data_IF_130306853011
#
_entry.id   IF_130306853011
#
_cell.length_a   1.000
_cell.length_b   1.000
_cell.length_c   1.000
_cell.angle_alpha   90.00
_cell.angle_beta   90.00
_cell.angle_gamma   90.00
#
_symmetry.space_group_name_H-M   'P 1'
#
loop_
_entity.id
_entity.type
_entity.pdbx_description
1 polymer ?
#
# COMPACT_ATOMS: atom_id res chain seq x y z
N UNK A 1 11.32 -8.86 -24.29
CA UNK A 1 11.16 -8.67 -22.44
C UNK A 1 10.92 -9.68 -22.10
N UNK A 2 11.49 -10.54 -20.97
CA UNK A 2 11.50 -11.71 -19.88
C UNK A 2 11.02 -11.63 -18.78
N UNK A 3 9.50 -11.17 -19.51
CA UNK A 3 8.34 -11.12 -18.30
C UNK A 3 8.53 -12.01 -17.04
N UNK A 4 9.08 -13.41 -16.92
CA UNK A 4 9.75 -14.02 -16.09
C UNK A 4 11.15 -14.30 -15.64
N UNK A 5 11.70 -13.10 -15.37
CA UNK A 5 13.30 -12.67 -14.79
C UNK A 5 12.94 -12.26 -13.27
N UNK A 6 13.70 -12.96 -12.48
CA UNK A 6 13.78 -11.99 -11.56
C UNK A 6 13.62 -10.47 -10.64
N UNK A 7 14.12 -9.77 -11.65
CA UNK A 7 14.08 -8.37 -11.92
C UNK A 7 12.57 -7.94 -11.85
N UNK A 8 11.62 -8.69 -12.74
CA UNK A 8 10.31 -8.28 -12.82
C UNK A 8 9.35 -8.92 -11.70
N UNK A 9 9.75 -10.25 -11.58
CA UNK A 9 8.78 -10.95 -10.88
C UNK A 9 8.67 -10.67 -8.72
N UNK A 10 9.70 -10.13 -8.75
CA UNK A 10 10.00 -9.84 -7.31
C UNK A 10 9.10 -8.19 -7.28
N UNK A 11 9.11 -7.23 -8.09
CA UNK A 11 8.61 -6.05 -7.80
C UNK A 11 6.80 -6.61 -7.90
N UNK A 12 6.11 -7.63 -9.10
CA UNK A 12 5.11 -7.99 -9.51
C UNK A 12 4.94 -8.56 -7.57
N UNK A 13 5.72 -9.11 -7.41
CA UNK A 13 5.35 -10.02 -6.23
C UNK A 13 4.91 -8.36 -4.88
N UNK A 14 5.48 -7.71 -5.24
CA UNK A 14 5.65 -6.99 -3.66
C UNK A 14 4.36 -5.88 -4.47
N UNK A 15 3.78 -5.51 -5.56
CA UNK A 15 3.00 -4.98 -5.69
C UNK A 15 1.54 -5.66 -5.38
N UNK A 16 1.42 -6.98 -5.71
CA UNK A 16 0.34 -7.35 -5.14
C UNK A 16 0.20 -7.66 -4.14
N UNK A 17 1.40 -7.82 -3.51
CA UNK A 17 1.46 -8.21 -1.61
C UNK A 17 1.09 -6.98 -1.26
N UNK A 18 1.49 -5.95 -1.32
CA UNK A 18 1.19 -4.20 -0.67
C UNK A 18 -0.75 -3.96 -1.44
N UNK A 19 -0.87 -4.24 -2.47
CA UNK A 19 -2.43 -3.77 -2.94
C UNK A 19 -2.97 -4.81 -1.86
N UNK A 20 -2.87 -6.27 -1.78
CA UNK A 20 -3.64 -6.83 -0.96
C UNK A 20 -3.55 -6.41 0.40
N UNK A 21 -2.64 -6.25 1.19
CA UNK A 21 -2.26 -5.81 2.21
C UNK A 21 -3.31 -4.32 3.04
N UNK A 22 -3.04 -3.42 1.48
CA UNK A 22 -3.78 -2.41 1.74
C UNK A 22 -5.30 -2.12 0.92
N UNK A 23 -5.59 -3.46 0.51
CA UNK A 23 -7.00 -3.57 -0.13
C UNK A 23 -8.08 -4.18 0.85
N UNK A 24 -7.71 -4.78 2.32
CA UNK A 24 -8.71 -5.00 3.09
C UNK A 24 -9.79 -4.04 3.28
N UNK A 25 -9.47 -3.19 3.81
CA UNK A 25 -10.89 -2.00 4.18
C UNK A 25 -11.55 -1.24 3.05
N UNK A 26 -10.41 -1.37 1.63
CA UNK A 26 -11.62 -0.94 0.34
C UNK A 26 -12.12 -1.86 -0.14
N UNK A 27 -12.01 -3.13 0.28
CA UNK A 27 -13.35 -4.38 -0.21
C UNK A 27 -14.19 -3.78 0.33
N UNK A 28 -14.34 -3.79 2.07
CA UNK A 28 -15.10 -3.57 2.74
C UNK A 28 -16.23 -1.98 2.84
N UNK A 29 -15.80 -1.05 1.88
CA UNK A 29 -15.69 0.57 1.22
C UNK A 29 -16.63 0.05 0.37
N UNK A 30 -16.46 -1.21 -0.41
CA UNK A 30 -16.89 -1.29 -1.96
C UNK A 30 -18.35 -2.25 -1.54
N UNK A 31 -18.27 -3.19 -0.70
CA UNK A 31 -19.50 -4.12 -0.24
C UNK A 31 -20.73 -3.38 0.60
N UNK A 32 -19.84 -2.17 1.77
CA UNK A 32 -20.82 -1.28 2.35
C UNK A 32 -21.61 -0.34 1.28
N UNK A 33 -20.82 0.69 -0.23
CA UNK A 33 -21.45 1.28 -0.63
C UNK A 33 -22.57 0.23 -2.00
N UNK A 34 -22.47 -0.78 -1.66
CA UNK A 34 -22.79 -1.43 -2.79
C UNK A 34 -24.23 -2.14 -1.82
N UNK A 35 -24.03 -2.17 -0.64
CA UNK A 35 -25.30 -3.05 0.15
C UNK A 35 -26.47 -2.59 0.08
N UNK A 36 -26.91 -1.23 -0.36
CA UNK A 36 -28.21 -1.11 -0.62
C UNK A 36 -29.31 -1.20 -2.19
N UNK A 37 -28.17 -1.74 -2.77
CA UNK A 37 -28.38 -1.92 -3.90
C UNK A 37 -29.52 -3.51 -4.27
N UNK A 38 -30.31 -3.71 -4.80
CA UNK A 38 -31.12 -4.90 -4.98
C UNK A 38 -30.03 -5.87 -5.47
N UNK A 39 -30.73 -7.12 -4.88
CA UNK A 39 -29.50 -8.01 -5.23
C UNK A 39 -29.11 -8.46 -6.33
N UNK A 40 -29.64 -8.27 -7.75
CA UNK A 40 -29.70 -8.12 -9.07
C UNK A 40 -28.49 -7.69 -9.22
N UNK A 41 -28.95 -6.18 -8.95
CA UNK A 41 -27.62 -5.20 -9.34
C UNK A 41 -26.82 -4.82 -8.30
N UNK A 42 -26.47 -5.27 -6.94
CA UNK A 42 -25.43 -5.43 -6.33
C UNK A 42 -23.97 -5.95 -6.90
N UNK A 43 -23.88 -6.87 -7.46
CA UNK A 43 -22.96 -8.09 -7.92
C UNK A 43 -22.23 -6.85 -9.47
N UNK A 44 -22.92 -6.64 -10.16
CA UNK A 44 -23.01 -5.50 -10.90
C UNK A 44 -22.02 -4.20 -10.59
N UNK A 45 -22.83 -3.38 -9.48
CA UNK A 45 -22.29 -2.38 -8.44
C UNK A 45 -21.16 -2.99 -8.29
N UNK A 46 -20.92 -3.82 -7.57
CA UNK A 46 -19.35 -4.35 -6.66
C UNK A 46 -18.05 -4.65 -8.13
N UNK A 47 -18.37 -5.03 -9.24
CA UNK A 47 -17.57 -4.77 -10.30
C UNK A 47 -17.69 -3.91 -11.39
N UNK A 48 -18.52 -3.23 -11.29
CA UNK A 48 -18.11 -1.92 -11.57
C UNK A 48 -17.36 -0.67 -10.98
N UNK A 49 -17.10 -0.84 -9.58
CA UNK A 49 -16.85 -0.02 -8.44
C UNK A 49 -15.41 -0.25 -8.31
N UNK A 50 -15.34 -2.35 -8.26
CA UNK A 50 -13.89 -2.63 -8.52
C UNK A 50 -13.33 -1.69 -9.33
N UNK A 51 -13.88 -1.80 -10.93
CA UNK A 51 -13.06 -1.56 -12.56
C UNK A 51 -13.16 -0.49 -11.99
N UNK A 52 -13.83 0.74 -11.62
CA UNK A 52 -13.47 2.46 -11.71
C UNK A 52 -12.01 2.41 -10.73
N UNK A 53 -12.31 1.88 -9.23
CA UNK A 53 -11.10 1.64 -8.51
C UNK A 53 -9.79 1.66 -8.86
N UNK A 54 -9.42 0.75 -10.29
CA UNK A 54 -8.78 0.37 -10.95
C UNK A 54 -8.12 1.27 -11.94
N UNK A 55 -8.78 1.81 -12.35
CA UNK A 55 -8.74 2.73 -13.60
C UNK A 55 -7.81 3.78 -12.89
N UNK A 56 -8.54 4.57 -11.65
CA UNK A 56 -8.26 5.45 -11.25
C UNK A 56 -6.59 5.22 -10.45
N UNK A 57 -6.46 4.24 -9.72
CA UNK A 57 -5.54 3.42 -9.49
C UNK A 57 -3.78 3.69 -10.52
N UNK A 58 -4.13 3.62 -11.81
CA UNK A 58 -3.59 3.65 -12.71
C UNK A 58 -3.39 4.71 -13.63
N UNK A 59 -4.59 5.66 -13.09
CA UNK A 59 -4.25 6.78 -13.37
C UNK A 59 -3.34 7.66 -12.92
N UNK A 60 -3.57 7.65 -10.97
CA UNK A 60 -2.79 8.07 -10.02
C UNK A 60 -1.42 7.52 -9.92
N UNK A 61 -0.88 6.05 -10.39
CA UNK A 61 -0.11 5.68 -10.24
C UNK A 61 1.02 6.50 -11.90
N UNK A 62 0.37 6.45 -12.80
CA UNK A 62 1.26 7.20 -13.79
C UNK A 62 1.77 8.64 -13.06
N UNK A 63 0.69 9.47 -13.02
CA UNK A 63 0.75 10.83 -12.58
C UNK A 63 1.80 11.01 -11.62
N UNK A 64 1.97 10.03 -10.39
CA UNK A 64 2.79 9.53 -8.75
C UNK A 64 4.31 9.09 -9.29
N UNK A 65 3.94 8.72 -10.62
CA UNK A 65 5.33 8.15 -11.36
C UNK A 65 6.38 9.04 -11.63
N UNK A 66 5.58 9.65 -12.82
CA UNK A 66 6.14 11.05 -13.23
C UNK A 66 6.56 12.11 -12.03
N UNK A 67 5.54 12.61 -11.02
CA UNK A 67 5.93 13.18 -9.56
C UNK A 67 7.05 13.14 -8.97
N UNK A 68 7.07 11.22 -8.76
CA UNK A 68 8.69 11.04 -8.17
C UNK A 68 9.72 11.36 -8.83
N UNK A 69 10.06 11.38 -10.04
CA UNK A 69 11.21 12.33 -10.81
C UNK A 69 11.13 13.65 -10.57
N UNK A 70 10.66 14.40 -10.23
CA UNK A 70 10.87 15.37 -9.54
C UNK A 70 11.95 15.01 -8.14
N UNK A 71 13.06 15.84 -7.82
CA UNK A 71 13.60 16.19 -6.21
C UNK A 71 13.15 15.98 -5.01
N UNK A 72 13.55 15.84 -4.23
CA UNK A 72 12.74 15.83 -2.98
C UNK A 72 11.00 15.00 -2.64
N UNK A 73 10.78 14.78 -4.07
CA UNK A 73 9.50 14.07 -4.17
C UNK A 73 9.31 12.77 -3.28
N UNK A 74 10.43 12.15 -4.02
CA UNK A 74 10.78 10.61 -3.27
C UNK A 74 10.91 10.92 -1.98
N UNK A 75 12.19 11.30 -1.20
CA UNK A 75 12.27 11.57 0.23
C UNK A 75 10.76 11.93 0.85
N UNK A 76 9.78 12.68 0.51
CA UNK A 76 8.51 13.29 0.94
C UNK A 76 8.03 11.77 0.74
N UNK A 77 7.73 11.30 -0.41
CA UNK A 77 6.89 9.54 -0.55
C UNK A 77 7.55 8.39 0.50
N UNK A 78 8.68 9.04 0.08
CA UNK A 78 9.07 7.72 1.51
C UNK A 78 8.95 7.54 2.45
N UNK A 79 8.88 9.31 3.17
CA UNK A 79 8.59 9.43 4.76
C UNK A 79 7.27 8.86 4.89
N UNK A 80 5.64 9.50 3.82
CA UNK A 80 5.00 9.08 3.66
C UNK A 80 4.86 8.27 3.79
N UNK A 81 5.44 6.87 3.28
CA UNK A 81 5.16 5.13 3.11
C UNK A 81 5.61 4.67 4.34
N UNK A 82 6.67 5.30 5.13
CA UNK A 82 6.98 5.20 6.61
C UNK A 82 6.02 5.36 7.65
N UNK A 83 5.46 6.94 7.64
CA UNK A 83 4.18 7.17 8.48
C UNK A 83 3.35 5.59 8.01
N UNK A 84 2.61 5.49 7.04
CA UNK A 84 1.62 4.97 6.36
C UNK A 84 1.84 3.19 7.34
N UNK A 85 3.22 3.05 6.72
CA UNK A 85 3.93 1.53 7.47
C UNK A 85 3.40 1.25 8.83
N UNK A 86 4.08 2.22 9.71
CA UNK A 86 4.06 2.32 10.90
C UNK A 86 2.28 2.58 11.63
N UNK A 87 1.82 3.44 10.91
CA UNK A 87 -0.08 3.03 11.46
C UNK A 87 -0.24 1.91 10.65
N UNK A 88 -0.43 1.00 9.74
CA UNK A 88 -0.76 -0.11 9.49
C UNK A 88 -0.25 -1.01 10.54
N UNK A 89 1.16 -1.13 11.12
CA UNK A 89 1.31 -2.15 11.93
C UNK A 89 0.83 -1.93 13.52
N UNK A 90 0.47 -0.51 13.54
CA UNK A 90 -0.43 0.35 14.77
C UNK A 90 -1.90 -0.66 14.90
N UNK A 91 -2.39 0.24 13.46
CA UNK A 91 -4.16 0.19 13.81
C UNK A 91 -4.60 -1.21 14.24
N UNK A 92 -5.88 -0.85 15.11
CA UNK A 92 -6.83 -1.88 15.47
C UNK A 92 -7.72 -1.61 14.37
N UNK A 93 -8.28 -3.16 14.21
CA UNK A 93 -9.29 -3.29 13.29
C UNK A 93 -10.67 -1.99 13.23
N UNK A 94 -10.39 -1.11 13.71
CA UNK A 94 -11.80 -0.07 13.71
C UNK A 94 -11.63 0.90 13.24
N UNK A 95 -10.98 1.62 12.38
CA UNK A 95 -11.44 2.52 11.20
C UNK A 95 -12.23 2.36 10.47
N UNK A 96 -13.70 2.11 10.92
CA UNK A 96 -14.90 1.79 10.14
C UNK A 96 -15.31 3.09 9.44
N UNK A 97 -14.96 3.85 8.20
CA UNK A 97 -15.39 4.46 7.90
C UNK A 97 -16.39 4.17 7.61
N UNK A 98 -17.75 5.29 8.01
CA UNK A 98 -19.37 5.21 7.56
C UNK A 98 -19.41 6.13 6.85
N UNK A 99 -19.74 5.17 5.36
CA UNK A 99 -20.35 5.89 4.30
C UNK A 99 -21.41 5.42 4.11
N UNK A 100 -22.59 6.03 3.79
CA UNK A 100 -23.51 6.46 3.72
C UNK A 100 -23.99 5.69 2.38
N UNK A 101 -24.82 4.67 2.38
CA UNK A 101 -25.36 3.88 1.49
C UNK A 101 -26.18 4.45 0.71
N UNK A 102 -26.03 3.83 -0.82
CA UNK A 102 -26.79 4.77 -1.92
C UNK A 102 -27.65 3.96 -2.49
N UNK A 103 -28.73 4.27 -2.73
CA UNK A 103 -30.42 3.25 -3.58
C UNK A 103 -30.14 3.26 -5.13
N UNK A 104 -29.04 4.17 -5.68
CA UNK A 104 -28.20 4.44 -7.48
C UNK A 104 -26.99 3.65 -7.23
N UNK A 105 -26.80 2.48 -8.69
CA UNK A 105 -26.08 2.55 -8.78
C UNK A 105 -24.80 3.29 -9.20
N UNK A 106 -25.22 4.29 -9.83
CA UNK A 106 -24.38 5.72 -9.65
C UNK A 106 -23.92 6.38 -8.53
N UNK A 107 -24.39 6.50 -7.60
CA UNK A 107 -24.31 6.62 -6.44
C UNK A 107 -22.94 5.72 -5.86
N UNK A 108 -23.59 4.49 -5.99
CA UNK A 108 -22.82 3.59 -5.20
C UNK A 108 -21.29 3.43 -6.11
N UNK A 109 -20.94 3.68 -7.10
CA UNK A 109 -19.99 3.90 -7.92
C UNK A 109 -19.04 5.03 -7.81
N UNK A 110 -19.95 6.03 -7.53
CA UNK A 110 -19.35 7.64 -6.82
C UNK A 110 -18.83 7.65 -5.89
N UNK A 111 -19.39 7.36 -4.99
CA UNK A 111 -18.56 6.74 -3.15
C UNK A 111 -17.50 5.58 -2.94
N UNK A 112 -17.35 5.06 -4.18
CA UNK A 112 -16.30 4.12 -3.91
C UNK A 112 -15.07 4.71 -4.39
N UNK A 113 -15.46 5.51 -5.79
CA UNK A 113 -14.36 6.38 -6.55
C UNK A 113 -14.17 7.60 -5.61
N UNK A 114 -14.32 7.78 -4.82
CA UNK A 114 -14.47 8.92 -3.27
C UNK A 114 -13.59 8.78 -2.45
N UNK A 115 -14.28 7.17 -2.37
CA UNK A 115 -13.45 6.56 -1.05
C UNK A 115 -11.79 5.96 -1.36
N UNK A 116 -11.67 5.51 -2.65
CA UNK A 116 -10.85 4.74 -3.24
C UNK A 116 -9.81 5.60 -3.37
N UNK A 117 -10.35 7.26 -4.06
CA UNK A 117 -9.45 8.54 -4.06
C UNK A 117 -8.58 9.08 -2.97
N UNK A 118 -9.37 8.87 -1.40
CA UNK A 118 -8.68 9.24 -0.33
C UNK A 118 -8.02 8.24 0.00
N UNK A 119 -8.65 6.98 -0.37
CA UNK A 119 -7.92 5.64 0.28
C UNK A 119 -6.29 5.28 -0.33
N UNK A 120 -6.65 5.29 -1.56
CA UNK A 120 -5.58 4.91 -2.66
C UNK A 120 -4.15 5.99 -3.08
N UNK A 121 -4.26 7.36 -2.54
CA UNK A 121 -3.42 8.22 -2.52
C UNK A 121 -2.36 7.81 -1.77
N UNK A 122 -2.26 7.20 -0.88
CA UNK A 122 -1.35 6.23 0.43
C UNK A 122 -0.68 5.39 -0.24
N UNK A 123 -1.80 4.52 -1.29
CA UNK A 123 -1.23 3.30 -1.57
C UNK A 123 -0.31 3.22 -2.84
N UNK A 124 -1.18 4.33 -3.53
CA UNK A 124 0.07 4.83 -4.76
C UNK A 124 1.29 4.98 -4.68
N UNK A 125 1.50 5.69 -3.71
CA UNK A 125 3.35 6.41 -3.17
C UNK A 125 3.92 4.85 -3.43
N UNK A 126 3.27 4.35 -2.52
CA UNK A 126 3.28 2.76 -1.60
C UNK A 126 4.13 1.82 -3.44
N UNK A 127 2.98 1.80 -4.11
CA UNK A 127 3.06 0.65 -5.35
C UNK A 127 4.15 1.36 -6.13
N UNK A 128 3.83 2.70 -6.74
CA UNK A 128 4.98 3.62 -7.46
C UNK A 128 5.98 3.45 -7.17
N UNK A 129 6.73 3.66 -5.74
CA UNK A 129 7.57 3.42 -4.81
C UNK A 129 8.73 2.08 -5.73
N UNK A 130 7.25 0.77 -5.21
CA UNK A 130 7.47 -0.58 -5.51
C UNK A 130 7.88 -1.04 -7.61
N UNK A 131 7.08 -0.13 -8.01
CA UNK A 131 7.35 -0.32 -9.35
C UNK A 131 8.98 0.05 -10.38
N UNK A 132 9.36 0.96 -9.62
CA UNK A 132 11.17 1.79 -9.72
C UNK A 132 10.46 1.90 -11.08
N UNK A 133 9.29 2.70 -11.34
CA UNK A 133 9.58 3.90 -12.89
C UNK A 133 8.58 2.68 -13.86
N UNK A 134 8.23 1.33 -13.72
CA UNK A 134 7.65 0.68 -15.04
C UNK A 134 6.44 0.38 -14.80
N UNK A 135 5.60 1.04 -15.11
CA UNK A 135 4.10 1.49 -15.19
C UNK A 135 3.43 0.30 -15.73
N UNK A 136 4.37 -0.56 -16.92
CA UNK A 136 3.43 -1.63 -16.98
C UNK A 136 3.68 -2.65 -15.82
N UNK A 137 4.39 -2.89 -15.41
CA UNK A 137 4.35 -3.71 -14.27
C UNK A 137 3.51 -3.63 -12.98
N UNK A 138 2.98 -2.40 -12.87
CA UNK A 138 1.91 -1.45 -12.31
C UNK A 138 0.41 -2.38 -12.59
N UNK A 139 0.62 -2.29 -14.21
CA UNK A 139 -0.84 -2.39 -14.69
C UNK A 139 -1.20 -4.05 -14.25
N UNK A 140 0.12 -4.54 -14.38
CA UNK A 140 0.25 -6.04 -14.89
C UNK A 140 -0.27 -6.38 -12.88
N UNK A 141 0.11 -6.32 -12.34
CA UNK A 141 0.29 -6.60 -10.80
C UNK A 141 -0.96 -6.07 -10.31
N UNK A 142 -1.70 -5.20 -10.84
CA UNK A 142 -2.95 -4.49 -10.42
C UNK A 142 -4.22 -5.22 -11.22
N UNK A 143 -3.84 -5.54 -12.50
CA UNK A 143 -4.92 -6.40 -13.19
C UNK A 143 -4.58 -7.65 -12.56
N UNK A 144 -4.06 -8.01 -12.22
CA UNK A 144 -3.81 -9.89 -11.31
C UNK A 144 -4.36 -9.76 -9.91
N UNK A 145 -4.38 -8.68 -9.02
CA UNK A 145 -4.85 -8.92 -7.86
C UNK A 145 -5.74 -8.35 -7.47
N UNK A 146 -6.82 -7.54 -8.19
CA UNK A 146 -8.51 -7.33 -8.34
C UNK A 146 -9.26 -8.24 -8.12
N UNK A 147 -9.08 -9.28 -9.30
CA UNK A 147 -9.79 -10.83 -8.79
C UNK A 147 -9.46 -11.62 -7.21
N UNK A 148 -8.30 -11.26 -6.62
CA UNK A 148 -7.87 -11.86 -5.53
C UNK A 148 -8.32 -10.85 -4.46
N UNK A 149 -8.37 -9.86 -4.48
CA UNK A 149 -9.12 -9.22 -3.72
C UNK A 149 -10.75 -8.97 -3.69
N UNK A 150 -11.59 -9.09 -4.80
CA UNK A 150 -13.08 -9.40 -5.05
C UNK A 150 -13.67 -9.92 -4.93
N UNK A 151 -12.82 -10.97 -5.13
CA UNK A 151 -13.18 -12.60 -4.98
C UNK A 151 -12.63 -13.26 -3.92
N UNK A 152 -11.44 -12.70 -3.15
CA UNK A 152 -11.07 -13.76 -1.85
C UNK A 152 -11.17 -12.24 -1.03
N UNK A 153 -11.39 -11.01 -0.94
CA UNK A 153 -11.06 -10.29 0.31
C UNK A 153 -12.02 -11.35 1.49
N UNK A 154 -12.92 -11.88 1.65
CA UNK A 154 -13.29 -12.50 2.54
C UNK A 154 -12.35 -13.65 3.59
N UNK A 155 -11.25 -14.23 2.41
CA UNK A 155 -10.33 -14.86 2.83
C UNK A 155 -9.50 -14.58 3.04
N UNK A 156 -8.87 -13.36 2.68
CA UNK A 156 -8.20 -12.47 2.87
C UNK A 156 -7.98 -11.99 4.37
N UNK A 157 -9.75 -11.23 4.73
CA UNK A 157 -9.71 -10.35 6.28
C UNK A 157 -9.84 -11.57 7.29
N UNK A 158 -10.22 -12.70 7.12
CA UNK A 158 -10.19 -14.32 8.01
C UNK A 158 -8.48 -14.50 8.14
N UNK A 159 -8.04 -14.59 6.67
CA UNK A 159 -6.09 -14.76 6.98
C UNK A 159 -5.22 -13.78 8.14
N UNK A 160 -5.86 -12.53 7.40
CA UNK A 160 -4.79 -11.53 8.67
C UNK A 160 -5.68 -11.61 10.07
N UNK A 161 -6.81 -11.64 10.64
CA UNK A 161 -7.27 -12.01 11.25
C UNK A 161 -6.82 -13.10 12.27
N UNK A 162 -6.82 -14.20 11.16
CA UNK A 162 -6.34 -15.51 11.96
C UNK A 162 -3.96 -15.43 11.98
N UNK A 163 -3.77 -14.60 11.27
CA UNK A 163 -2.23 -14.50 10.88
C UNK A 163 -2.23 -12.91 11.30
N UNK A 164 -2.43 -12.46 12.58
CA UNK A 164 -1.85 -10.98 12.33
C UNK A 164 -0.33 -10.56 11.96
N UNK A 165 0.67 -11.66 12.31
CA UNK A 165 1.82 -11.16 11.62
C UNK A 165 2.35 -10.83 10.50
N UNK A 166 1.32 -11.14 9.74
CA UNK A 166 1.05 -11.02 7.98
C UNK A 166 0.58 -9.10 7.74
N UNK A 167 0.33 -8.30 8.88
CA UNK A 167 0.36 -7.56 8.90
C UNK A 167 2.12 -6.95 9.81
N UNK A 168 2.69 -7.09 10.26
CA UNK A 168 4.44 -6.77 10.32
C UNK A 168 5.12 -6.93 9.45
N UNK A 169 5.15 -8.26 8.57
CA UNK A 169 5.28 -8.59 7.17
C UNK A 169 5.15 -7.44 6.11
N UNK A 170 4.02 -7.32 6.01
CA UNK A 170 3.39 -5.77 5.18
C UNK A 170 3.94 -4.93 5.52
N UNK A 171 4.00 -4.39 6.80
CA UNK A 171 4.50 -2.91 7.27
C UNK A 171 6.23 -3.10 6.70
N UNK A 172 6.82 -4.15 7.48
CA UNK A 172 8.14 -4.14 7.14
C UNK A 172 8.68 -3.50 5.66
N UNK A 173 7.82 -4.78 4.98
CA UNK A 173 7.88 -4.35 3.49
C UNK A 173 7.76 -2.89 2.85
N UNK A 174 6.70 -2.76 3.75
CA UNK A 174 6.32 -0.99 3.45
C UNK A 174 7.86 -0.19 4.06
N UNK A 175 8.12 -0.21 5.05
CA UNK A 175 9.34 0.45 5.47
C UNK A 175 10.78 0.07 4.64
N UNK A 176 10.69 -1.29 4.03
CA UNK A 176 12.16 -1.74 2.97
C UNK A 176 11.62 -0.51 1.44
N UNK A 177 10.63 -0.39 1.04
CA UNK A 177 10.28 0.27 -0.15
C UNK A 177 10.41 2.28 0.52
N UNK A 178 9.97 2.13 1.40
CA UNK A 178 10.33 3.73 1.81
C UNK A 178 11.79 4.45 2.18
N UNK A 179 12.63 3.08 2.95
CA UNK A 179 14.28 3.01 2.73
C UNK A 179 14.84 3.24 1.05
N UNK A 180 14.43 2.15 0.60
CA UNK A 180 14.77 2.17 -0.97
C UNK A 180 14.54 3.71 -1.87
N UNK A 181 13.02 4.00 -1.58
CA UNK A 181 12.81 5.30 -2.10
C UNK A 181 13.09 6.68 -1.87
N UNK A 182 13.71 6.99 -0.05
CA UNK A 182 14.29 8.06 0.45
C UNK A 182 15.58 8.24 -0.79
N UNK A 183 16.47 7.30 -0.72
CA UNK A 183 17.58 6.67 -1.23
C UNK A 183 17.76 6.96 -2.62
N UNK A 184 16.85 6.42 -3.24
CA UNK A 184 16.55 6.40 -4.86
C UNK A 184 16.05 8.02 -5.27
N UNK A 185 16.10 9.00 -4.42
CA UNK A 185 15.40 10.59 -4.72
C UNK A 185 17.21 11.04 -5.66
N UNK A 186 16.99 12.24 -6.43
CA UNK A 186 17.77 12.15 -7.30
C UNK A 186 19.02 13.06 -6.69
N UNK A 187 18.77 13.48 -5.45
CA UNK A 187 19.71 14.25 -4.71
C UNK A 187 20.71 13.52 -3.39
N UNK A 188 19.98 12.32 -3.14
CA UNK A 188 20.71 11.17 -2.19
C UNK A 188 21.02 10.69 -3.03
N UNK A 189 21.03 9.85 -3.99
CA UNK A 189 21.62 9.19 -4.97
C UNK A 189 22.95 10.06 -5.32
N UNK A 190 23.02 11.10 -5.73
CA UNK A 190 24.20 11.07 -6.09
C UNK A 190 25.10 11.83 -4.80
N UNK A 191 24.67 12.15 -3.64
CA UNK A 191 25.64 12.03 -2.12
C UNK A 191 25.93 10.48 -2.04
N UNK A 192 25.10 9.73 -2.40
CA UNK A 192 25.18 8.33 -1.61
C UNK A 192 25.97 7.86 -2.91
N UNK A 193 26.06 8.15 -4.03
CA UNK A 193 26.78 7.55 -5.10
C UNK A 193 28.50 7.98 -4.63
N UNK A 194 28.88 9.29 -4.59
CA UNK A 194 29.67 9.76 -4.55
C UNK A 194 30.71 9.35 -2.73
N UNK A 195 29.30 9.17 -1.97
CA UNK A 195 30.11 8.48 -0.82
C UNK A 195 30.35 6.75 -0.89
N UNK A 196 29.43 6.07 -1.43
CA UNK A 196 29.76 4.62 -2.33
C UNK A 196 31.31 4.76 -2.29
N UNK A 197 31.25 5.30 -3.63
CA UNK A 197 32.42 5.44 -4.26
C UNK A 197 33.87 5.73 -3.57
N UNK A 198 33.74 6.91 -2.78
CA UNK A 198 35.03 7.07 -1.98
C UNK A 198 35.34 6.03 -0.30
N UNK A 199 34.51 5.19 -0.53
CA UNK A 199 34.36 3.70 0.23
C UNK A 199 34.53 2.50 0.25
N UNK A 200 33.82 2.31 -0.93
CA UNK A 200 33.97 0.85 -1.55
C UNK A 200 32.13 0.35 -1.13
N UNK A 201 31.19 0.97 -1.10
CA UNK A 201 30.49 0.37 -0.29
C UNK A 201 29.40 -0.13 -1.84
N UNK A 202 29.22 0.14 -2.91
CA UNK A 202 28.49 -0.23 -4.06
C UNK A 202 26.95 -0.16 -3.85
N UNK A 203 26.12 -1.03 -4.04
CA UNK A 203 25.15 -0.89 -4.07
C UNK A 203 24.27 -1.03 -2.22
N UNK A 204 25.20 -1.58 -1.46
CA UNK A 204 24.85 -1.47 0.15
C UNK A 204 24.17 -0.78 0.39
N UNK A 205 24.30 0.63 0.33
CA UNK A 205 23.67 1.87 0.79
C UNK A 205 22.00 1.69 0.64
N UNK A 206 22.16 1.31 -0.31
CA UNK A 206 20.35 0.88 -1.12
C UNK A 206 19.77 -0.18 -0.05
N UNK A 207 20.24 -1.55 0.11
CA UNK A 207 20.44 -2.25 0.63
C UNK A 207 20.06 -2.13 2.27
N UNK A 208 21.05 -1.18 2.62
CA UNK A 208 20.91 -0.68 3.97
C UNK A 208 20.02 -0.02 4.77
N UNK A 209 19.88 1.14 3.46
CA UNK A 209 18.83 2.05 3.97
C UNK A 209 17.26 1.69 3.85
N UNK A 210 17.23 0.54 2.57
CA UNK A 210 15.89 -0.16 2.59
C UNK A 210 15.85 -1.42 3.99
N UNK A 211 16.80 -1.84 4.66
CA UNK A 211 17.01 -2.98 5.91
C UNK A 211 16.36 -1.74 7.07
N UNK A 212 17.11 -0.61 6.95
CA UNK A 212 16.95 0.57 8.04
C UNK A 212 15.55 0.94 8.26
N UNK A 213 14.63 1.12 6.36
CA UNK A 213 13.59 1.53 7.13
C UNK A 213 12.51 0.56 7.81
N UNK A 214 12.95 -0.57 7.10
CA UNK A 214 12.13 -2.03 7.40
C UNK A 214 12.17 -1.96 8.97
N UNK A 215 13.59 -2.20 9.32
CA UNK A 215 14.05 -2.23 10.85
C UNK A 215 13.29 -1.04 11.96
N UNK A 216 13.18 0.34 11.22
CA UNK A 216 12.34 1.30 12.42
C UNK A 216 10.73 1.07 12.47
N UNK A 217 10.12 0.79 11.14
CA UNK A 217 8.70 0.45 11.11
C UNK A 217 8.62 -0.95 12.67
N UNK A 218 9.26 -1.80 12.24
CA UNK A 218 9.15 -3.18 13.18
C UNK A 218 9.54 -2.49 14.59
N UNK A 219 10.56 -1.67 14.55
CA UNK A 219 10.75 -1.32 16.05
C UNK A 219 9.80 -0.63 16.71
N UNK A 220 9.70 0.75 15.87
CA UNK A 220 8.70 1.68 16.24
C UNK A 220 6.95 1.16 16.30
N UNK A 221 6.40 0.42 15.44
CA UNK A 221 5.14 -0.46 16.00
C UNK A 221 5.51 -1.36 16.94
N UNK A 222 6.63 -1.98 17.36
CA UNK A 222 7.11 -2.82 18.36
C UNK A 222 6.51 -2.11 19.92
N UNK A 223 7.85 -0.76 20.11
CA UNK A 223 7.30 0.01 21.24
C UNK A 223 6.07 0.72 21.08
N UNK A 224 5.06 1.29 20.10
CA UNK A 224 3.70 1.78 20.25
C UNK A 224 2.61 0.71 20.63
N UNK A 225 2.78 -0.37 20.26
CA UNK A 225 2.15 -1.87 20.83
C UNK A 225 2.12 -1.85 22.21
N UNK A 226 3.93 -1.86 22.59
CA UNK A 226 4.02 -2.36 24.07
C UNK A 226 3.57 -1.19 24.78
N UNK A 227 3.10 0.43 24.78
CA UNK A 227 2.81 1.32 25.09
C UNK A 227 1.31 1.00 25.88
N UNK A 228 0.40 0.37 24.57
CA UNK A 228 -0.77 0.29 25.02
C UNK A 228 -1.29 -0.52 25.87
N UNK A 229 -0.81 -1.87 25.65
CA UNK A 229 -0.72 -3.21 26.41
C UNK A 229 -0.59 -2.50 28.18
N UNK A 230 0.06 -1.58 28.52
CA UNK A 230 0.67 -0.98 29.61
C UNK A 230 -0.44 -0.58 30.06
N UNK A 231 -0.73 1.20 29.43
CA UNK A 231 -1.97 1.50 29.61
C UNK A 231 -3.34 0.78 29.57
N UNK A 232 -3.78 -0.07 29.12
CA UNK A 232 -5.01 -0.86 29.33
C UNK A 232 -5.08 -2.08 30.58
N UNK A 233 -3.95 -2.06 30.77
CA UNK A 233 -3.69 -2.76 32.34
C UNK A 233 -3.52 -2.19 33.49
N UNK A 234 -3.71 -0.49 33.05
CA UNK A 234 -3.00 0.45 34.60
C UNK A 234 -4.72 1.01 34.39
N UNK A 235 -5.62 0.99 33.69
CA UNK A 235 -7.16 1.33 33.44
C UNK A 235 -7.79 1.12 33.86
N UNK A 236 -7.54 -0.77 34.41
CA UNK A 236 -8.68 -1.48 35.14
C UNK A 236 -8.39 -1.48 36.49
N UNK A 237 -7.18 -0.98 36.74
CA UNK A 237 -6.85 -1.19 38.42
C UNK A 237 -7.52 0.31 39.01
#
# INVERSE_FOLDING_TARGET
MDYFSAPYLIPLLEIIWIDILLSGDNAVVIAMACRSLPANRQKLGIGLGAATAVVLRIIFATVITWLLAIPYLRIAGGALLLWIAIKLVKSDENEAHSLTAHESLFGAVRTIALADLVMSLDNVVAIAGAAKGHVSLFAIGLLISIPFVVGGASLIATLLQRFPLLIWFGGALLGWISGEMIVGDPLIASLAHDFSAAHGYGEAIHYAAALAGALVVVAVGYLLSKRRKTEKSEGIA
#
